data_IF_919834024419
#
_entry.id   IF_919834024419
#
_cell.length_a   1.000
_cell.length_b   1.000
_cell.length_c   1.000
_cell.angle_alpha   90.00
_cell.angle_beta   90.00
_cell.angle_gamma   90.00
#
_symmetry.space_group_name_H-M   'P 1'
#
loop_
_entity.id
_entity.type
_entity.pdbx_description
1 polymer ?
#
# COMPACT_ATOMS: atom_id res chain seq x y z
N UNK A 1 9.21 -5.84 25.24
CA UNK A 1 8.44 -5.78 23.76
C UNK A 1 8.81 -7.28 22.56
N UNK A 2 8.26 -8.02 22.18
CA UNK A 2 8.70 -9.13 21.99
C UNK A 2 8.81 -9.41 20.44
N UNK A 3 10.20 -10.00 19.75
CA UNK A 3 10.88 -9.46 18.81
C UNK A 3 9.72 -9.73 17.64
N UNK A 4 8.57 -10.66 17.31
CA UNK A 4 7.44 -10.50 16.45
C UNK A 4 6.49 -8.94 16.88
N UNK A 5 6.18 -8.41 17.62
CA UNK A 5 5.35 -7.26 18.05
C UNK A 5 6.37 -6.30 17.14
N UNK A 6 7.48 -6.24 17.64
CA UNK A 6 8.68 -5.25 16.72
C UNK A 6 8.95 -5.48 15.91
N UNK A 7 8.60 -6.70 14.88
CA UNK A 7 9.21 -6.19 13.35
C UNK A 7 7.39 -6.01 12.85
N UNK A 8 6.13 -6.42 13.16
CA UNK A 8 5.13 -6.02 12.87
C UNK A 8 4.64 -4.35 12.68
N UNK A 9 5.27 -4.16 13.49
CA UNK A 9 5.09 -2.11 13.82
C UNK A 9 6.16 -1.72 13.01
N UNK A 10 6.94 -2.57 12.67
CA UNK A 10 8.07 -1.70 11.83
C UNK A 10 7.59 -1.88 10.21
N UNK A 11 7.16 -3.37 10.29
CA UNK A 11 6.20 -3.47 8.83
C UNK A 11 5.41 -2.60 8.88
N UNK A 12 4.02 -2.11 9.89
CA UNK A 12 2.81 -1.37 9.37
C UNK A 12 3.54 0.45 9.40
N UNK A 13 4.56 0.75 10.09
CA UNK A 13 5.29 1.86 10.13
C UNK A 13 5.52 1.96 8.81
N UNK A 14 6.38 1.50 8.17
CA UNK A 14 7.18 1.39 6.69
C UNK A 14 6.14 1.58 5.88
N UNK A 15 4.75 0.40 6.06
CA UNK A 15 3.53 0.98 4.78
C UNK A 15 2.78 2.13 5.21
N UNK A 16 2.73 2.54 6.43
CA UNK A 16 1.70 3.64 6.60
C UNK A 16 2.82 5.02 5.83
N UNK A 17 3.96 4.82 6.13
CA UNK A 17 4.96 6.20 5.37
C UNK A 17 5.01 6.06 3.76
N UNK A 18 5.05 4.68 3.07
CA UNK A 18 5.13 4.74 1.77
C UNK A 18 3.31 5.19 1.08
N UNK A 19 2.32 5.04 1.94
CA UNK A 19 1.31 5.21 1.39
C UNK A 19 1.07 6.83 1.94
N UNK A 20 1.40 7.11 2.64
CA UNK A 20 1.42 8.63 3.12
C UNK A 20 1.89 9.55 1.98
N UNK A 21 3.43 9.03 0.96
CA UNK A 21 4.37 9.40 0.35
C UNK A 21 4.07 9.39 -0.94
N UNK A 22 2.88 8.51 -1.42
CA UNK A 22 2.18 8.21 -2.49
C UNK A 22 1.02 9.27 -2.30
N UNK A 23 0.37 9.60 -1.31
CA UNK A 23 -0.72 10.30 -1.20
C UNK A 23 -0.11 11.87 -1.33
N UNK A 24 0.78 12.13 -1.06
CA UNK A 24 1.62 13.43 -1.23
C UNK A 24 2.00 13.56 -2.60
N UNK A 25 2.53 12.53 -3.08
CA UNK A 25 2.84 12.75 -4.43
C UNK A 25 2.15 13.10 -6.02
N UNK A 26 0.92 12.05 -5.94
CA UNK A 26 -0.27 12.46 -6.11
C UNK A 26 -1.04 13.60 -6.23
N UNK A 27 -1.29 13.76 -5.10
CA UNK A 27 -1.79 15.35 -5.23
C UNK A 27 -1.01 16.29 -5.67
N UNK A 28 0.19 16.42 -5.12
CA UNK A 28 1.23 17.57 -6.10
C UNK A 28 0.93 17.30 -7.37
N UNK A 29 1.26 15.79 -8.15
CA UNK A 29 0.96 15.77 -9.22
C UNK A 29 -0.18 16.09 -10.03
N UNK A 30 -1.14 15.75 -9.52
CA UNK A 30 -2.63 16.42 -10.12
C UNK A 30 -2.76 18.05 -9.78
N UNK A 31 -2.17 18.36 -8.99
CA UNK A 31 -2.13 19.93 -9.26
C UNK A 31 -1.31 20.69 -10.22
N UNK A 32 -0.28 19.80 -10.23
CA UNK A 32 1.26 20.14 -11.00
C UNK A 32 1.25 20.27 -12.85
N UNK A 33 0.91 18.40 -12.90
CA UNK A 33 1.30 17.85 -13.98
C UNK A 33 -0.44 18.18 -15.02
N UNK A 34 -1.14 17.38 -14.30
CA UNK A 34 -2.89 17.45 -14.67
C UNK A 34 -3.42 18.84 -14.39
N UNK A 35 -3.08 20.04 -14.04
CA UNK A 35 -3.91 21.12 -13.44
C UNK A 35 -5.32 20.98 -12.78
N UNK A 36 -5.08 19.98 -12.23
CA UNK A 36 -6.67 19.26 -11.36
C UNK A 36 -6.03 20.07 -9.64
N UNK A 37 -6.04 20.39 -9.38
CA UNK A 37 -6.00 20.36 -7.77
C UNK A 37 -7.53 19.93 -7.12
N UNK A 38 -6.91 18.76 -5.87
CA UNK A 38 -7.82 18.35 -5.52
C UNK A 38 -7.41 18.25 -3.71
N UNK A 39 -8.68 17.74 -2.59
CA UNK A 39 -7.88 17.80 -1.19
C UNK A 39 -7.36 16.85 -1.19
N UNK A 40 -6.74 16.53 -0.08
CA UNK A 40 -5.99 15.32 0.09
C UNK A 40 -6.34 14.05 -0.13
N UNK A 41 -8.02 14.21 1.14
CA UNK A 41 -8.98 12.85 1.34
C UNK A 41 -9.13 12.17 0.09
N UNK A 42 -9.43 13.09 -1.53
CA UNK A 42 -9.40 12.27 -2.56
C UNK A 42 -8.44 12.05 -3.18
N UNK A 43 -7.14 12.00 -2.80
CA UNK A 43 -6.05 11.70 -3.40
C UNK A 43 -5.54 10.06 -2.31
N UNK A 44 -6.28 10.23 -1.35
CA UNK A 44 -6.07 9.00 0.14
C UNK A 44 -6.91 8.01 -0.86
N UNK A 45 -8.03 8.10 -1.08
CA UNK A 45 -9.16 7.46 -2.21
C UNK A 45 -8.54 6.58 -3.05
N UNK A 46 -7.68 7.59 -4.10
CA UNK A 46 -7.20 7.23 -4.99
C UNK A 46 -5.70 5.77 -4.68
N UNK A 47 -4.90 6.14 -3.98
CA UNK A 47 -4.05 5.33 -3.50
C UNK A 47 -4.11 4.51 -2.80
N UNK A 48 -5.36 4.38 -2.16
CA UNK A 48 -5.80 2.69 -1.39
C UNK A 48 -6.38 2.59 -2.48
N UNK A 49 -7.43 2.76 -3.77
CA UNK A 49 -7.53 1.72 -4.59
C UNK A 49 -7.14 1.41 -5.57
N UNK A 50 -5.70 2.09 -5.75
CA UNK A 50 -4.72 1.99 -6.59
C UNK A 50 -3.44 0.80 -6.15
N UNK A 51 -3.29 0.83 -4.63
CA UNK A 51 -2.24 -0.14 -4.21
C UNK A 51 -3.36 -1.27 -3.66
N UNK A 52 -4.39 -1.04 -3.41
CA UNK A 52 -5.24 -2.69 -3.14
C UNK A 52 -5.58 -3.30 -5.02
N UNK A 53 -5.71 -2.82 -5.60
CA UNK A 53 -5.80 -3.37 -6.88
C UNK A 53 -7.64 -3.13 -7.50
N UNK A 54 -8.40 -2.07 -6.16
CA UNK A 54 -9.50 -2.08 -6.66
C UNK A 54 -9.92 -1.22 -7.77
N UNK A 55 -9.41 0.19 -7.95
CA UNK A 55 -9.50 0.54 -9.18
C UNK A 55 -10.43 1.12 -9.68
N UNK A 56 -11.35 2.07 -8.93
CA UNK A 56 -12.56 2.63 -10.03
C UNK A 56 -12.31 3.27 -10.60
N UNK A 57 -11.11 3.98 -10.73
CA UNK A 57 -10.86 4.75 -12.27
C UNK A 57 -11.15 6.41 -11.63
N UNK A 58 -11.86 6.98 -10.89
CA UNK A 58 -12.38 8.06 -10.49
C UNK A 58 -11.77 9.43 -11.29
N UNK A 59 -10.20 9.27 -11.21
CA UNK A 59 -9.27 10.21 -11.98
C UNK A 59 -8.80 9.57 -13.29
N UNK A 60 -9.04 8.83 -13.89
CA UNK A 60 -8.56 8.55 -15.10
C UNK A 60 -9.31 8.95 -15.69
N UNK A 61 -8.70 8.91 -17.22
CA UNK A 61 -7.30 9.14 -17.77
C UNK A 61 -6.56 10.06 -17.43
N UNK A 62 -4.96 10.22 -16.80
CA UNK A 62 -4.49 10.71 -16.88
C UNK A 62 -4.00 11.29 -18.00
N UNK A 63 -3.54 12.29 -18.31
CA UNK A 63 -3.44 13.33 -19.58
C UNK A 63 -1.33 12.96 -19.73
N UNK A 64 -0.82 13.36 -18.15
CA UNK A 64 0.57 13.87 -18.11
C UNK A 64 1.19 12.15 -18.37
N UNK A 65 2.48 11.64 -18.97
CA UNK A 65 2.99 10.65 -18.73
C UNK A 65 3.69 10.43 -17.01
N UNK A 66 4.24 10.93 -16.43
CA UNK A 66 4.52 11.45 -14.96
C UNK A 66 3.29 10.87 -14.10
N UNK A 67 2.17 11.02 -14.46
CA UNK A 67 0.70 10.87 -13.61
C UNK A 67 0.98 9.00 -14.30
N UNK A 68 0.55 8.74 -15.47
CA UNK A 68 0.99 7.47 -15.67
C UNK A 68 1.76 6.68 -15.21
N UNK A 69 2.97 6.86 -15.41
CA UNK A 69 4.73 6.01 -14.51
C UNK A 69 3.89 6.12 -12.90
N UNK A 70 3.32 7.00 -11.88
CA UNK A 70 3.42 7.74 -10.94
C UNK A 70 2.25 5.97 -10.78
N UNK A 71 0.94 6.33 -10.89
CA UNK A 71 -0.03 5.35 -10.70
C UNK A 71 0.41 3.79 -11.05
N UNK A 72 1.37 3.46 -12.37
CA UNK A 72 1.98 2.35 -12.16
C UNK A 72 2.52 1.86 -11.26
N UNK A 73 3.40 2.89 -10.96
CA UNK A 73 4.37 2.49 -9.90
C UNK A 73 3.46 2.21 -8.57
N UNK A 74 3.00 2.75 -8.32
CA UNK A 74 1.29 2.68 -7.14
C UNK A 74 1.32 1.33 -7.16
N UNK A 75 0.34 1.34 -8.31
CA UNK A 75 -0.29 -0.63 -8.25
C UNK A 75 0.86 -1.87 -8.34
N UNK A 76 2.14 -1.37 -9.08
CA UNK A 76 3.32 -2.54 -8.78
C UNK A 76 3.98 -2.05 -7.08
N UNK A 77 3.81 -1.35 -6.49
CA UNK A 77 3.79 -1.49 -5.01
C UNK A 77 2.88 -2.26 -4.24
N UNK A 78 1.59 -2.12 -4.70
CA UNK A 78 0.82 -2.71 -4.26
C UNK A 78 0.69 -4.47 -4.27
N UNK A 79 1.52 -4.63 -5.18
CA UNK A 79 1.68 -6.71 -5.48
C UNK A 79 2.50 -6.46 -4.53
N UNK A 80 3.88 -6.02 -4.72
CA UNK A 80 4.89 -5.76 -3.36
C UNK A 80 3.89 -6.17 -2.31
N UNK A 81 3.44 -5.13 -1.78
CA UNK A 81 3.12 -5.12 0.32
C UNK A 81 2.25 -6.14 0.11
N UNK A 82 1.31 -7.07 -1.31
CA UNK A 82 0.14 -8.01 -0.68
C UNK A 82 1.44 -9.43 -1.00
N UNK A 83 2.24 -9.53 -1.11
CA UNK A 83 3.03 -10.63 -1.15
C UNK A 83 4.22 -10.66 -0.02
N UNK A 84 4.68 -9.37 0.79
CA UNK A 84 5.25 -8.74 2.04
C UNK A 84 4.27 -9.42 3.20
N UNK A 85 3.37 -8.74 3.07
CA UNK A 85 2.00 -9.41 4.35
C UNK A 85 1.69 -10.56 4.14
N UNK A 86 1.47 -11.19 3.45
CA UNK A 86 1.16 -13.03 3.34
C UNK A 86 1.74 -13.53 4.32
N UNK A 87 3.52 -13.46 4.66
CA UNK A 87 4.10 -14.26 5.02
C UNK A 87 3.69 -14.17 6.92
N UNK A 88 3.52 -12.44 6.88
CA UNK A 88 3.51 -11.93 8.09
C UNK A 88 1.90 -12.59 8.81
N UNK A 89 0.56 -12.52 8.13
CA UNK A 89 -0.05 -13.32 8.07
C UNK A 89 -0.43 -14.87 8.45
N UNK A 90 0.25 -15.18 7.75
CA UNK A 90 0.34 -16.96 7.88
C UNK A 90 0.86 -17.08 8.87
N UNK A 91 2.04 -16.80 9.50
CA UNK A 91 2.84 -17.16 10.44
C UNK A 91 1.87 -16.59 11.88
N UNK A 92 0.94 -16.02 11.80
CA UNK A 92 0.17 -16.07 13.00
C UNK A 92 -0.87 -16.40 13.19
N UNK A 93 -1.57 -17.20 12.28
CA UNK A 93 -3.02 -17.76 12.01
C UNK A 93 -2.65 -19.89 12.22
N UNK A 94 -1.45 -19.95 11.73
CA UNK A 94 -0.73 -21.31 12.21
C UNK A 94 -0.92 -21.82 13.88
N UNK A 95 -1.82 -22.32 14.24
CA UNK A 95 -1.33 -22.85 15.81
C UNK A 95 -0.27 -23.25 15.48
N UNK A 96 1.02 -23.53 17.05
CA UNK A 96 2.13 -24.49 16.89
C UNK A 96 1.55 -25.83 17.78
N UNK A 97 1.78 -26.86 16.22
CA UNK A 97 1.69 -28.29 16.47
C UNK A 97 1.74 -27.96 18.38
N UNK A 98 0.65 -29.04 18.46
CA UNK A 98 1.10 -29.72 20.09
C UNK A 98 2.54 -30.67 19.43
N UNK A 99 3.89 -30.42 19.91
CA UNK A 99 4.60 -31.29 19.95
C UNK A 99 4.22 -32.34 21.07
N UNK A 100 3.73 -33.22 21.54
CA UNK A 100 3.34 -34.42 22.37
C UNK A 100 4.76 -35.47 21.86
N UNK A 101 5.06 -36.30 22.53
CA UNK A 101 5.57 -37.67 22.24
C UNK A 101 4.43 -38.76 21.96
N UNK A 102 4.58 -39.05 20.58
CA UNK A 102 3.57 -40.66 20.76
C UNK A 102 4.45 -41.69 21.53
N UNK A 103 3.60 -42.01 22.26
CA UNK A 103 4.04 -43.44 23.90
C UNK A 103 4.15 -44.35 22.49
#
# INVERSE_FOLDING_TARGET
MDRRTRLIVYYLVIVVSVLSGFVVLYNYGMATWEGRPQPLYRSVGVVVQTVTTVGYGGDAPWTSPQMNYLVSLMALSGLVLIFAALPVLVVQVLPKSPTGPVG
#
